data_IF_502879512392
#
_entry.id   IF_502879512392
#
_cell.length_a   1.000
_cell.length_b   1.000
_cell.length_c   1.000
_cell.angle_alpha   90.00
_cell.angle_beta   90.00
_cell.angle_gamma   90.00
#
_symmetry.space_group_name_H-M   'P 1'
#
loop_
_entity.id
_entity.type
_entity.pdbx_description
1 polymer ?
#
# COMPACT_ATOMS: atom_id res chain seq x y z
N UNK A 1 -47.38 -13.48 6.80
CA UNK A 1 -47.18 -13.86 5.19
C UNK A 1 -47.63 -15.43 5.66
N UNK A 2 -47.59 -15.72 7.03
CA UNK A 2 -48.23 -17.35 7.71
C UNK A 2 -49.46 -17.19 7.96
N UNK A 3 -49.76 -16.00 8.49
CA UNK A 3 -50.85 -16.03 9.20
C UNK A 3 -52.40 -16.49 8.47
N UNK A 4 -52.51 -16.65 7.65
CA UNK A 4 -53.84 -17.19 6.44
C UNK A 4 -53.93 -18.82 5.91
N UNK A 5 -52.81 -19.66 7.18
CA UNK A 5 -52.71 -20.44 6.45
C UNK A 5 -53.89 -21.65 7.04
N UNK A 6 -54.35 -22.75 7.25
CA UNK A 6 -55.61 -23.50 7.82
C UNK A 6 -54.55 -24.16 9.06
N UNK A 7 -55.53 -24.04 9.93
CA UNK A 7 -55.29 -24.20 11.42
C UNK A 7 -53.95 -25.60 11.80
N UNK A 8 -54.26 -26.58 10.81
CA UNK A 8 -53.54 -27.74 10.63
C UNK A 8 -51.79 -27.33 10.19
N UNK A 9 -51.97 -26.31 8.63
CA UNK A 9 -50.56 -26.00 8.86
C UNK A 9 -49.25 -24.91 9.86
N UNK A 10 -50.74 -24.04 10.49
CA UNK A 10 -50.32 -23.13 11.13
C UNK A 10 -49.69 -23.35 12.38
N UNK A 11 -49.87 -25.14 12.93
CA UNK A 11 -49.49 -25.21 13.81
C UNK A 11 -47.64 -25.82 13.66
N UNK A 12 -47.48 -25.95 12.60
CA UNK A 12 -45.98 -26.59 11.93
C UNK A 12 -45.51 -25.29 12.20
N UNK A 13 -45.88 -24.05 12.37
CA UNK A 13 -44.89 -22.52 12.10
C UNK A 13 -45.19 -21.93 13.62
N UNK A 14 -45.81 -22.98 14.77
CA UNK A 14 -45.59 -23.02 15.94
C UNK A 14 -44.53 -22.22 16.72
N UNK A 15 -44.24 -21.19 17.11
CA UNK A 15 -42.86 -20.64 17.52
C UNK A 15 -41.85 -21.53 18.75
N UNK A 16 -40.69 -21.36 18.61
CA UNK A 16 -39.61 -22.45 19.32
C UNK A 16 -40.10 -21.72 20.87
N UNK A 17 -39.86 -22.47 22.15
CA UNK A 17 -39.57 -22.09 23.45
C UNK A 17 -38.50 -21.39 23.27
N UNK A 18 -38.77 -20.33 24.19
CA UNK A 18 -37.68 -18.97 24.83
C UNK A 18 -36.54 -20.03 24.96
N UNK A 19 -35.20 -19.33 24.49
CA UNK A 19 -34.21 -19.68 25.07
C UNK A 19 -33.57 -19.50 26.72
N UNK A 20 -33.10 -20.35 27.39
CA UNK A 20 -32.84 -19.97 28.79
C UNK A 20 -31.80 -19.11 28.71
N UNK A 21 -31.82 -17.90 29.42
CA UNK A 21 -30.22 -16.29 29.16
C UNK A 21 -29.34 -17.32 29.69
N UNK A 22 -28.12 -17.50 29.29
CA UNK A 22 -26.85 -17.38 29.86
C UNK A 22 -26.12 -15.74 29.62
N UNK A 23 -25.59 -15.77 30.81
CA UNK A 23 -24.44 -14.71 30.62
C UNK A 23 -23.41 -14.45 29.43
N UNK A 24 -23.33 -13.76 28.09
CA UNK A 24 -22.40 -13.35 27.28
C UNK A 24 -20.54 -13.95 28.10
N UNK A 25 -20.52 -14.87 26.81
CA UNK A 25 -18.54 -15.18 27.44
C UNK A 25 -18.06 -13.87 27.11
N UNK A 26 -18.14 -13.53 26.01
CA UNK A 26 -16.98 -12.21 25.57
C UNK A 26 -17.30 -10.93 26.77
N UNK A 27 -16.29 -10.17 27.14
CA UNK A 27 -16.59 -8.53 27.67
C UNK A 27 -17.37 -7.76 27.32
N UNK A 28 -18.11 -7.08 27.93
CA UNK A 28 -18.81 -5.79 27.82
C UNK A 28 -18.07 -5.02 27.11
N UNK A 29 -19.14 -4.35 25.82
CA UNK A 29 -18.49 -3.23 25.27
C UNK A 29 -17.58 -2.41 25.63
N UNK A 30 -17.77 -1.95 26.80
CA UNK A 30 -17.25 -0.61 27.68
C UNK A 30 -15.83 -0.72 28.08
N UNK A 31 -15.64 -2.14 28.44
CA UNK A 31 -14.50 -2.91 28.80
C UNK A 31 -13.74 -3.60 27.74
N UNK A 32 -14.08 -3.27 26.49
CA UNK A 32 -13.48 -4.31 25.59
C UNK A 32 -12.01 -3.42 25.09
N UNK A 33 -11.11 -3.49 25.25
CA UNK A 33 -9.91 -2.39 25.11
C UNK A 33 -9.19 -3.13 23.72
N UNK A 34 -8.49 -2.39 22.66
CA UNK A 34 -7.68 -3.22 21.38
C UNK A 34 -6.53 -3.06 21.73
N UNK A 35 -5.62 -3.26 20.79
CA UNK A 35 -4.08 -2.79 20.94
C UNK A 35 -3.66 -1.59 21.74
N UNK A 36 -2.74 -1.44 22.47
CA UNK A 36 -2.24 -0.50 23.40
C UNK A 36 -1.18 0.00 22.39
N UNK A 37 -1.15 1.28 21.96
CA UNK A 37 -0.53 2.18 21.36
C UNK A 37 0.69 2.76 22.15
N UNK A 38 2.35 2.48 22.28
CA UNK A 38 2.85 3.09 22.83
C UNK A 38 3.61 4.06 21.94
N UNK A 39 4.09 5.31 23.25
CA UNK A 39 4.75 6.36 22.23
C UNK A 39 6.06 5.89 21.69
N UNK A 40 6.97 6.73 20.52
CA UNK A 40 7.48 6.85 19.25
C UNK A 40 9.03 6.40 20.23
N UNK A 41 9.04 7.54 21.17
CA UNK A 41 10.33 7.91 22.00
C UNK A 41 11.21 6.36 22.67
N UNK A 42 10.78 5.11 22.67
CA UNK A 42 11.39 3.99 23.14
C UNK A 42 11.98 3.68 21.63
N UNK A 43 11.79 4.35 20.23
CA UNK A 43 12.17 3.63 19.20
C UNK A 43 13.52 4.32 18.49
N UNK A 44 13.87 5.37 19.84
CA UNK A 44 14.87 6.41 19.38
C UNK A 44 16.16 5.35 19.77
N UNK A 45 16.63 4.86 20.46
CA UNK A 45 17.61 4.18 20.87
C UNK A 45 18.03 3.53 19.47
N UNK A 46 17.48 2.51 18.56
CA UNK A 46 17.30 1.99 17.79
C UNK A 46 18.02 2.29 16.28
N UNK A 47 17.73 3.90 16.00
CA UNK A 47 18.20 4.74 14.82
C UNK A 47 19.58 4.86 15.03
N UNK A 48 20.38 4.68 16.51
CA UNK A 48 21.50 4.51 16.27
C UNK A 48 22.74 3.47 15.99
N UNK A 49 21.94 2.38 15.71
CA UNK A 49 22.32 0.89 15.13
C UNK A 49 21.60 1.19 13.89
N UNK A 50 22.01 1.87 12.98
CA UNK A 50 21.46 1.87 11.18
C UNK A 50 22.57 1.31 10.53
N UNK A 51 22.54 1.07 9.52
CA UNK A 51 23.36 0.17 8.80
C UNK A 51 23.80 1.23 7.80
N UNK A 52 25.28 1.53 8.00
CA UNK A 52 25.55 2.79 7.51
C UNK A 52 26.00 2.67 5.87
N UNK A 53 26.34 1.69 5.57
CA UNK A 53 26.33 1.24 3.95
C UNK A 53 24.79 0.87 3.51
N UNK A 54 23.74 1.47 4.06
CA UNK A 54 22.16 1.02 3.38
C UNK A 54 21.87 2.06 2.08
N UNK A 55 21.60 1.09 0.83
CA UNK A 55 21.29 1.49 -0.23
C UNK A 55 19.82 1.41 0.13
N UNK A 56 18.87 3.25 0.05
CA UNK A 56 17.39 2.70 -0.19
C UNK A 56 16.83 1.75 -1.53
N UNK A 57 15.73 0.51 -1.25
CA UNK A 57 15.37 0.41 -2.73
C UNK A 57 14.87 1.36 -3.25
N UNK A 58 15.19 1.85 -4.68
CA UNK A 58 14.64 2.70 -6.01
C UNK A 58 13.21 2.15 -6.02
N UNK A 59 12.06 2.94 -5.89
CA UNK A 59 10.83 3.07 -7.01
C UNK A 59 10.99 2.70 -8.43
N UNK A 60 10.02 1.88 -8.57
CA UNK A 60 9.73 1.66 -10.10
C UNK A 60 9.38 3.04 -10.93
N UNK A 61 9.48 4.08 -10.31
CA UNK A 61 8.80 5.19 -10.54
C UNK A 61 10.24 6.13 -10.83
N UNK A 62 11.21 6.25 -9.80
CA UNK A 62 12.44 6.46 -10.09
C UNK A 62 13.23 5.69 -10.68
N UNK A 63 13.38 4.51 -11.31
CA UNK A 63 13.72 3.91 -11.64
C UNK A 63 13.77 4.33 -13.53
N UNK A 64 12.43 4.58 -13.30
CA UNK A 64 12.26 5.28 -14.57
C UNK A 64 12.14 6.25 -15.43
N UNK A 65 12.40 6.95 -14.43
CA UNK A 65 13.25 8.23 -14.24
C UNK A 65 14.36 8.66 -14.60
N UNK A 66 15.11 7.93 -13.75
CA UNK A 66 16.77 7.89 -13.59
C UNK A 66 16.78 7.71 -15.39
N UNK A 67 16.25 6.63 -15.89
CA UNK A 67 16.29 5.84 -17.35
C UNK A 67 15.89 7.06 -17.91
N UNK A 68 14.95 7.51 -17.87
CA UNK A 68 15.09 8.73 -19.11
C UNK A 68 15.85 10.08 -18.93
N UNK A 69 16.63 10.01 -18.08
CA UNK A 69 16.93 10.85 -17.68
C UNK A 69 18.35 10.29 -18.71
N UNK A 70 19.22 9.90 -18.23
CA UNK A 70 20.49 9.12 -18.82
C UNK A 70 20.35 8.92 -20.08
N UNK A 71 18.99 8.40 -21.02
CA UNK A 71 18.63 8.55 -22.24
C UNK A 71 18.78 10.21 -22.98
N UNK A 72 18.44 10.68 -22.38
CA UNK A 72 17.50 12.31 -22.65
C UNK A 72 19.59 12.81 -22.59
N UNK A 73 20.50 12.42 -21.90
CA UNK A 73 21.92 13.17 -22.23
C UNK A 73 22.73 12.76 -22.70
N UNK A 74 22.61 11.22 -22.84
CA UNK A 74 23.44 10.35 -23.88
C UNK A 74 22.53 10.97 -25.35
N UNK A 75 21.57 11.13 -25.96
CA UNK A 75 20.67 11.35 -26.78
C UNK A 75 21.02 13.08 -27.25
N UNK A 76 21.97 14.23 -25.97
CA UNK A 76 22.42 15.25 -26.12
C UNK A 76 23.56 15.65 -26.84
N UNK A 77 24.87 14.69 -25.63
CA UNK A 77 25.90 13.93 -25.89
C UNK A 77 26.09 14.12 -27.82
N UNK A 78 24.92 13.04 -28.11
CA UNK A 78 25.31 12.20 -29.46
C UNK A 78 25.16 13.70 -30.41
N UNK A 79 23.87 14.01 -30.43
CA UNK A 79 23.61 15.48 -31.15
C UNK A 79 24.84 16.97 -31.10
N UNK A 80 25.50 17.31 -30.18
CA UNK A 80 26.57 17.85 -30.08
C UNK A 80 27.87 17.48 -30.83
N UNK A 81 28.17 15.72 -30.47
CA UNK A 81 29.29 14.97 -31.30
C UNK A 81 28.83 15.59 -32.75
N UNK A 82 27.95 15.21 -32.98
CA UNK A 82 27.30 14.95 -34.63
C UNK A 82 27.52 16.47 -35.34
N UNK A 83 27.30 17.23 -34.29
CA UNK A 83 27.39 18.78 -35.02
C UNK A 83 28.50 19.37 -34.88
N UNK A 84 29.50 18.80 -33.81
CA UNK A 84 31.07 19.05 -33.77
C UNK A 84 31.33 18.11 -35.25
N UNK A 85 31.29 17.25 -35.45
CA UNK A 85 32.16 16.25 -37.17
C UNK A 85 30.98 17.05 -37.95
N UNK A 86 29.95 17.60 -38.49
CA UNK A 86 29.05 18.36 -39.18
C UNK A 86 30.41 19.86 -39.23
N UNK A 87 30.30 20.25 -38.52
CA UNK A 87 30.85 22.07 -38.30
C UNK A 87 32.54 21.40 -39.03
N UNK A 88 33.43 20.20 -38.64
CA UNK A 88 34.65 19.92 -39.25
C UNK A 88 34.58 20.01 -40.66
N UNK A 89 33.57 19.10 -40.95
CA UNK A 89 32.79 18.43 -42.39
C UNK A 89 33.07 19.87 -43.61
N UNK A 90 31.93 21.03 -42.94
CA UNK A 90 31.68 22.18 -43.70
C UNK A 90 33.19 22.44 -43.67
N UNK A 91 33.94 22.58 -42.95
CA UNK A 91 35.82 23.55 -42.42
C UNK A 91 36.30 23.00 -43.64
N UNK A 92 36.60 21.60 -43.52
CA UNK A 92 37.64 20.61 -44.64
C UNK A 92 36.72 20.92 -46.36
N UNK A 93 35.69 21.43 -46.12
CA UNK A 93 35.22 21.73 -47.89
C UNK A 93 34.86 22.96 -48.64
N UNK A 94 35.60 23.99 -47.85
CA UNK A 94 35.87 25.42 -48.08
C UNK A 94 37.32 25.65 -48.07
#
# INVERSE_FOLDING_TARGET
MTDKLPPNLLKLFAPRPPLSYYPPLDKDPQKRVGCIVTGIASLVSELKNYDPDYVPWKSLAEKRKEKAEIKRKKAEENLQKALAECKKKKKKKK
#
